data_IF_011834219830
#
_entry.id   IF_011834219830
#
_cell.length_a   1.000
_cell.length_b   1.000
_cell.length_c   1.000
_cell.angle_alpha   90.00
_cell.angle_beta   90.00
_cell.angle_gamma   90.00
#
_symmetry.space_group_name_H-M   'P 1'
#
loop_
_entity.id
_entity.type
_entity.pdbx_description
1 polymer ?
#
# COMPACT_ATOMS: atom_id res chain seq x y z
N UNK A 1 0.90 9.20 6.87
CA UNK A 1 0.11 7.96 6.15
C UNK A 1 1.26 6.93 6.75
N UNK A 2 2.50 6.57 5.63
CA UNK A 2 3.51 6.02 5.58
C UNK A 2 4.48 5.88 6.71
N UNK A 3 4.36 7.11 7.23
CA UNK A 3 4.80 6.58 8.92
C UNK A 3 3.80 5.92 9.98
N UNK A 4 3.18 6.36 9.82
CA UNK A 4 1.68 5.28 10.87
C UNK A 4 2.02 3.92 10.37
N UNK A 5 1.96 3.70 8.33
CA UNK A 5 2.09 2.35 8.12
C UNK A 5 3.29 1.41 9.22
N UNK A 6 4.29 2.16 8.64
CA UNK A 6 5.56 1.53 9.25
C UNK A 6 5.69 1.67 11.18
N UNK A 7 5.40 2.45 11.61
CA UNK A 7 5.52 2.88 12.93
C UNK A 7 4.31 2.01 14.02
N UNK A 8 3.12 2.04 13.23
CA UNK A 8 2.07 1.02 14.48
C UNK A 8 1.35 0.26 14.05
N UNK A 9 1.72 -0.17 12.29
CA UNK A 9 0.77 -0.98 11.50
C UNK A 9 1.51 -2.38 11.35
N UNK A 10 2.49 -2.44 10.35
CA UNK A 10 3.27 -3.30 9.74
C UNK A 10 4.22 -4.27 10.52
N UNK A 11 4.51 -5.09 10.56
CA UNK A 11 4.83 -6.33 10.99
C UNK A 11 6.14 -6.76 10.75
N UNK A 12 7.11 -5.55 10.38
CA UNK A 12 8.76 -5.63 9.54
C UNK A 12 9.48 -4.38 10.03
N UNK A 13 10.58 -4.61 10.71
CA UNK A 13 12.13 -4.57 10.70
C UNK A 13 12.86 -4.66 9.90
N UNK A 14 14.19 -3.98 9.57
CA UNK A 14 15.26 -4.32 9.11
C UNK A 14 15.68 -6.02 9.33
N UNK A 15 15.54 -6.29 10.54
CA UNK A 15 16.27 -7.30 11.37
C UNK A 15 15.27 -8.93 10.85
N UNK A 16 14.09 -8.61 10.33
CA UNK A 16 13.18 -9.45 10.15
C UNK A 16 12.45 -8.89 8.88
N UNK A 17 12.96 -8.02 7.82
CA UNK A 17 12.68 -8.19 6.60
C UNK A 17 13.14 -9.32 5.51
N UNK A 18 13.50 -10.72 5.95
CA UNK A 18 13.99 -12.13 4.92
C UNK A 18 12.57 -12.25 5.99
N UNK A 19 11.78 -12.25 7.08
CA UNK A 19 11.04 -13.49 7.31
C UNK A 19 9.77 -13.95 6.79
N UNK A 20 9.29 -14.96 6.49
CA UNK A 20 8.23 -15.13 5.91
C UNK A 20 6.73 -14.80 6.56
N UNK A 21 6.76 -14.35 7.52
CA UNK A 21 5.65 -14.51 8.67
C UNK A 21 5.53 -12.77 8.65
N UNK A 22 6.24 -11.79 8.29
CA UNK A 22 5.91 -10.33 7.97
C UNK A 22 5.00 -9.92 7.06
N UNK A 23 4.64 -8.25 7.27
CA UNK A 23 3.89 -7.61 6.61
C UNK A 23 4.17 -7.50 5.25
N UNK A 24 3.63 -7.37 3.96
CA UNK A 24 4.03 -7.03 2.86
C UNK A 24 3.58 -5.41 2.36
N UNK A 25 4.31 -4.63 2.16
CA UNK A 25 4.03 -3.05 1.92
C UNK A 25 4.32 -2.90 0.35
N UNK A 26 3.28 -2.82 -0.39
CA UNK A 26 3.79 -2.35 -2.18
C UNK A 26 3.65 -0.69 -1.96
N UNK A 27 4.12 0.30 -2.69
CA UNK A 27 3.70 1.27 -3.06
C UNK A 27 3.79 1.90 -4.56
N UNK A 28 2.37 0.97 -4.96
CA UNK A 28 1.98 1.00 -6.34
C UNK A 28 2.25 2.20 -6.86
N UNK A 29 1.52 3.69 -6.18
CA UNK A 29 1.46 5.04 -6.85
C UNK A 29 3.50 5.50 -6.46
N UNK A 30 4.06 4.21 -7.29
CA UNK A 30 5.64 4.67 -7.65
C UNK A 30 6.40 5.73 -7.57
N UNK A 31 5.71 6.89 -8.61
CA UNK A 31 6.14 8.30 -8.88
C UNK A 31 6.04 9.26 -7.72
N UNK A 32 7.16 10.05 -7.27
CA UNK A 32 7.45 10.69 -6.59
C UNK A 32 7.80 9.68 -4.71
N UNK A 33 8.71 9.05 -4.94
CA UNK A 33 8.62 8.17 -3.84
C UNK A 33 9.30 8.59 -2.72
N UNK A 34 9.97 10.03 -2.66
CA UNK A 34 10.47 10.62 -1.68
C UNK A 34 10.27 10.73 -0.11
N UNK A 35 8.70 10.30 0.06
CA UNK A 35 8.30 10.28 1.42
C UNK A 35 8.68 8.79 2.07
N UNK A 36 8.44 7.55 0.91
CA UNK A 36 8.62 6.11 1.17
C UNK A 36 10.54 6.14 1.67
N UNK A 37 10.62 6.72 0.99
CA UNK A 37 12.56 6.75 0.98
C UNK A 37 12.95 7.24 2.58
N UNK A 38 12.32 8.40 2.88
CA UNK A 38 12.29 8.98 4.11
C UNK A 38 11.99 8.34 5.65
N UNK A 39 11.11 7.79 5.30
CA UNK A 39 10.27 6.39 6.02
C UNK A 39 11.34 5.66 6.33
N UNK A 40 11.53 4.68 4.84
CA UNK A 40 12.52 3.44 5.26
C UNK A 40 13.88 3.92 5.79
N UNK A 41 14.47 5.22 5.57
CA UNK A 41 15.85 5.52 6.46
C UNK A 41 15.54 6.34 8.01
N UNK A 42 14.47 6.63 8.34
CA UNK A 42 14.26 6.69 9.24
C UNK A 42 13.52 5.51 10.70
N UNK A 43 13.25 4.57 9.77
CA UNK A 43 13.16 3.20 9.86
C UNK A 43 14.10 1.95 10.11
N UNK A 44 15.49 2.53 9.84
CA UNK A 44 16.93 1.94 9.16
C UNK A 44 16.90 1.31 8.14
N UNK A 45 15.39 1.05 7.31
CA UNK A 45 16.22 0.10 6.25
C UNK A 45 17.28 0.40 5.10
N UNK A 46 17.36 1.85 5.10
CA UNK A 46 18.48 2.60 4.34
C UNK A 46 18.96 3.12 4.85
N UNK A 47 20.37 3.62 4.91
CA UNK A 47 21.63 4.63 5.35
C UNK A 47 20.68 5.99 5.17
N UNK A 48 20.98 6.99 6.24
CA UNK A 48 20.30 8.56 5.80
C UNK A 48 21.35 9.27 4.67
N UNK A 49 22.45 8.51 4.83
CA UNK A 49 23.46 9.36 3.81
C UNK A 49 23.34 9.30 2.35
N UNK A 50 22.53 7.92 1.97
CA UNK A 50 21.92 7.72 0.93
C UNK A 50 20.59 8.62 0.60
N UNK A 51 20.44 9.47 1.30
CA UNK A 51 19.11 10.25 0.75
C UNK A 51 19.76 11.17 -0.18
N UNK A 52 20.61 12.15 0.15
CA UNK A 52 21.13 12.97 -0.90
C UNK A 52 21.15 12.49 -2.53
N UNK A 53 21.85 10.94 -2.27
CA UNK A 53 21.91 10.94 -3.85
C UNK A 53 20.73 10.24 -4.66
N UNK A 54 19.55 11.00 -3.90
CA UNK A 54 18.48 10.65 -5.30
C UNK A 54 18.13 11.05 -6.36
N UNK A 55 18.23 9.95 -7.55
CA UNK A 55 18.56 10.27 -9.02
C UNK A 55 19.63 10.49 -9.26
N UNK A 56 20.81 10.12 -8.38
CA UNK A 56 21.99 10.18 -9.11
C UNK A 56 22.30 8.79 -9.95
N UNK A 57 23.64 8.51 -10.66
CA UNK A 57 23.42 7.49 -11.63
C UNK A 57 23.72 5.86 -10.72
N UNK A 58 24.62 6.10 -10.09
CA UNK A 58 24.84 4.52 -8.93
C UNK A 58 24.03 5.06 -7.41
N UNK A 59 22.83 5.59 -8.09
CA UNK A 59 22.08 5.38 -6.41
C UNK A 59 21.16 4.73 -6.51
N UNK A 60 20.85 3.88 -5.22
CA UNK A 60 19.41 2.70 -4.74
C UNK A 60 18.42 3.92 -5.29
N UNK A 61 18.64 4.89 -5.19
CA UNK A 61 17.02 5.43 -5.26
C UNK A 61 16.54 6.28 -6.06
N UNK A 62 15.53 5.98 -6.83
CA UNK A 62 15.41 6.31 -8.21
C UNK A 62 14.33 7.26 -8.33
N UNK A 63 13.86 7.80 -9.13
CA UNK A 63 12.27 8.31 -9.45
C UNK A 63 10.78 7.06 -8.94
N UNK A 64 11.75 5.87 -9.20
CA UNK A 64 10.61 4.65 -8.45
C UNK A 64 11.32 3.84 -8.18
N UNK A 65 10.61 3.23 -6.74
CA UNK A 65 11.37 2.27 -6.19
C UNK A 65 11.65 1.18 -6.83
N UNK A 66 12.80 0.63 -6.28
CA UNK A 66 13.77 -0.83 -6.98
C UNK A 66 13.52 -1.93 -6.13
N UNK A 67 12.95 -2.69 -6.19
CA UNK A 67 12.90 -3.86 -5.15
C UNK A 67 14.05 -4.21 -5.15
N UNK A 68 15.14 -4.70 -5.88
CA UNK A 68 16.92 -5.16 -5.76
C UNK A 68 17.68 -4.30 -5.61
N UNK A 69 17.06 -3.01 -5.62
CA UNK A 69 17.80 -1.76 -5.09
C UNK A 69 17.89 -1.51 -3.40
N UNK A 70 16.51 -1.36 -2.67
CA UNK A 70 16.27 -1.05 -1.65
C UNK A 70 15.42 -2.59 -0.73
N UNK A 71 16.40 -2.74 0.54
CA UNK A 71 15.45 -3.63 1.24
C UNK A 71 14.41 -2.97 1.73
N UNK A 72 13.39 -3.96 1.69
CA UNK A 72 12.09 -3.63 2.38
C UNK A 72 11.08 -3.47 1.41
N UNK A 73 11.49 -3.11 -0.23
CA UNK A 73 10.77 -2.65 -0.77
C UNK A 73 10.33 -3.74 -1.61
N UNK A 74 8.91 -4.09 -2.21
CA UNK A 74 8.35 -5.30 -2.63
C UNK A 74 8.66 -5.77 -3.83
N UNK A 75 7.75 -4.50 -4.48
CA UNK A 75 7.76 -4.41 -5.95
C UNK A 75 8.64 -3.09 -6.18
N UNK A 76 9.25 -3.24 -8.03
CA UNK A 76 9.80 -2.62 -8.48
C UNK A 76 8.73 -1.94 -9.20
N UNK A 77 8.17 -0.34 -8.68
CA UNK A 77 6.76 0.31 -9.23
C UNK A 77 6.86 1.35 -10.20
N UNK A 78 6.20 2.76 -10.90
CA UNK A 78 6.33 3.06 -11.43
C UNK A 78 4.88 3.41 -12.64
N UNK A 79 4.75 1.76 -13.11
CA UNK A 79 3.86 1.63 -13.82
C UNK A 79 2.30 1.62 -13.52
N UNK A 80 1.53 2.96 -13.05
CA UNK A 80 0.28 2.98 -12.85
C UNK A 80 -0.19 1.67 -13.01
N UNK A 81 -1.48 1.41 -11.68
CA UNK A 81 -2.07 -0.06 -12.42
C UNK A 81 -1.95 -1.47 -11.88
N UNK A 82 -0.50 -1.34 -11.89
CA UNK A 82 0.23 -2.94 -11.81
C UNK A 82 0.90 -3.09 -9.94
N UNK A 83 0.23 -2.33 -9.05
CA UNK A 83 0.74 -2.37 -7.92
C UNK A 83 -0.71 -3.07 -6.56
N UNK A 84 -1.64 -3.34 -7.17
CA UNK A 84 -2.83 -3.79 -6.53
C UNK A 84 -3.38 -5.09 -7.11
N UNK A 85 -2.67 -5.44 -8.57
CA UNK A 85 -2.78 -6.69 -9.13
C UNK A 85 -2.17 -7.81 -8.72
N UNK A 86 -0.82 -7.08 -8.28
CA UNK A 86 0.43 -7.79 -7.57
C UNK A 86 -0.18 -8.25 -6.02
N UNK A 87 -0.24 -7.16 -5.48
CA UNK A 87 -0.92 -7.05 -4.20
C UNK A 87 -1.63 -7.99 -4.25
N UNK A 88 -3.21 -8.60 -4.49
CA UNK A 88 -3.69 -9.23 -4.66
C UNK A 88 -3.36 -10.70 -4.87
N UNK A 89 -2.22 -10.99 -5.77
CA UNK A 89 -1.57 -12.16 -5.81
C UNK A 89 -0.77 -12.46 -4.71
N UNK A 90 0.02 -11.97 -4.14
CA UNK A 90 0.63 -11.72 -3.15
C UNK A 90 -0.44 -12.72 -1.76
N UNK A 91 -1.54 -11.81 -1.79
CA UNK A 91 -2.44 -12.05 -0.74
C UNK A 91 -2.83 -13.29 -0.83
N UNK A 92 -3.43 -13.45 -2.18
CA UNK A 92 -3.78 -14.99 -2.69
C UNK A 92 -2.13 -16.07 -2.00
N UNK A 93 -0.81 -15.90 -2.24
CA UNK A 93 -0.17 -16.71 -2.35
C UNK A 93 0.10 -16.89 -0.98
N UNK A 94 -0.30 -16.01 0.32
CA UNK A 94 0.14 -15.77 1.65
C UNK A 94 -1.08 -16.62 2.32
N UNK A 95 -2.67 -16.75 1.90
CA UNK A 95 -3.48 -17.28 1.98
C UNK A 95 -3.47 -19.09 1.65
N UNK A 96 -2.91 -18.96 0.75
CA UNK A 96 -2.46 -20.33 0.41
C UNK A 96 -1.71 -20.83 1.37
N UNK A 97 -1.09 -20.55 2.04
CA UNK A 97 0.38 -21.23 2.92
C UNK A 97 -0.82 -22.03 4.03
N UNK A 98 0.23 -22.73 4.54
CA UNK A 98 -0.05 -23.27 6.30
C UNK A 98 -0.37 -22.25 7.49
N UNK A 99 -1.57 -22.70 7.91
CA UNK A 99 -1.61 -21.79 9.14
C UNK A 99 0.19 -21.59 10.06
N UNK A 100 0.32 -20.80 10.19
CA UNK A 100 1.69 -20.81 10.94
C UNK A 100 1.04 -20.28 12.45
N UNK A 101 2.20 -20.12 13.47
CA UNK A 101 1.86 -19.87 14.69
C UNK A 101 1.58 -17.90 14.75
N UNK A 102 0.57 -17.60 15.11
CA UNK A 102 0.43 -16.47 15.69
C UNK A 102 -0.78 -15.36 14.45
N UNK A 103 -0.80 -14.71 13.87
CA UNK A 103 -1.32 -14.06 13.15
C UNK A 103 -0.65 -14.11 11.76
N UNK A 104 -1.99 -14.21 10.49
CA UNK A 104 -1.29 -14.62 9.49
C UNK A 104 -0.79 -13.23 8.46
N UNK A 105 0.34 -13.05 7.76
CA UNK A 105 0.48 -11.81 7.54
C UNK A 105 -0.45 -11.10 6.10
N UNK A 106 -0.26 -9.86 6.23
CA UNK A 106 -1.24 -9.29 5.71
C UNK A 106 -0.53 -8.45 4.74
N UNK A 107 -1.19 -7.86 3.32
CA UNK A 107 -0.46 -7.14 2.50
C UNK A 107 -1.20 -6.10 2.13
N UNK A 108 -0.71 -4.30 2.44
CA UNK A 108 -0.79 -3.71 2.15
C UNK A 108 -0.59 -3.12 1.55
N UNK A 109 -1.17 -2.15 0.22
CA UNK A 109 -0.74 -2.01 -1.05
C UNK A 109 -1.11 -0.37 -0.70
N UNK A 110 -0.71 0.47 -0.76
CA UNK A 110 -0.83 2.30 -1.12
C UNK A 110 -1.14 2.28 -2.67
N UNK A 111 -1.85 2.93 -3.18
CA UNK A 111 -2.42 3.30 -4.66
C UNK A 111 -2.88 5.01 -4.30
N UNK A 112 -2.25 5.83 -5.38
CA UNK A 112 -3.07 7.12 -5.87
C UNK A 112 -4.43 7.68 -6.92
N UNK A 113 -5.51 7.79 -5.97
CA UNK A 113 -6.88 7.76 -6.92
C UNK A 113 -6.83 7.84 -8.31
N UNK A 114 -6.19 8.80 -8.98
CA UNK A 114 -6.15 8.70 -10.89
C UNK A 114 -5.05 7.26 -11.06
N UNK A 115 -4.87 6.52 -10.17
CA UNK A 115 -3.99 4.98 -10.82
C UNK A 115 -6.04 4.10 -11.11
N UNK A 116 -6.63 4.71 -10.52
CA UNK A 116 -8.28 4.23 -11.10
C UNK A 116 -8.68 4.33 -12.64
N UNK A 117 -8.13 4.98 -13.60
CA UNK A 117 -7.89 5.31 -14.87
C UNK A 117 -7.27 4.11 -15.59
N UNK A 118 -6.40 3.16 -14.93
CA UNK A 118 -5.85 1.99 -15.23
C UNK A 118 -6.99 0.99 -14.92
N UNK A 119 -7.57 0.05 -16.27
CA UNK A 119 -8.15 -0.52 -15.88
C UNK A 119 -8.01 -1.90 -14.99
N UNK A 120 -6.89 -2.30 -14.82
CA UNK A 120 -6.18 -3.44 -13.80
C UNK A 120 -6.59 -3.14 -12.26
N UNK A 121 -6.58 -2.22 -12.17
CA UNK A 121 -7.07 -1.15 -10.80
C UNK A 121 -8.37 -2.10 -10.65
N UNK A 122 -9.63 -1.82 -11.08
CA UNK A 122 -10.88 -2.29 -11.54
C UNK A 122 -11.13 -3.57 -11.41
N UNK A 123 -10.20 -4.48 -12.19
CA UNK A 123 -10.34 -6.10 -12.18
C UNK A 123 -10.30 -6.33 -10.82
N UNK A 124 -8.98 -6.23 -9.86
CA UNK A 124 -8.41 -6.12 -8.86
C UNK A 124 -9.33 -5.99 -7.71
N UNK A 125 -10.21 -5.02 -8.18
CA UNK A 125 -11.06 -4.33 -6.51
C UNK A 125 -12.14 -5.12 -7.05
N UNK A 126 -12.81 -5.74 -8.30
CA UNK A 126 -14.14 -6.75 -8.33
C UNK A 126 -13.84 -8.19 -7.42
N UNK A 127 -12.45 -8.51 -8.22
CA UNK A 127 -12.42 -10.24 -7.77
C UNK A 127 -11.48 -10.41 -6.32
N UNK A 128 -10.78 -9.11 -5.51
CA UNK A 128 -10.55 -9.24 -4.37
C UNK A 128 -11.53 -9.34 -3.24
N UNK A 129 -13.04 -8.66 -3.67
CA UNK A 129 -14.46 -8.03 -3.10
C UNK A 129 -14.47 -9.84 -2.94
N UNK A 130 -14.99 -10.07 -4.33
CA UNK A 130 -15.82 -11.67 -4.87
C UNK A 130 -15.32 -13.07 -4.14
N UNK A 131 -13.94 -12.87 -4.01
CA UNK A 131 -13.54 -14.13 -3.41
C UNK A 131 -12.83 -13.79 -1.79
N UNK A 132 -13.21 -12.84 -0.90
CA UNK A 132 -12.91 -12.72 0.36
C UNK A 132 -12.21 -12.32 0.86
N UNK A 133 -10.99 -11.52 0.38
CA UNK A 133 -9.30 -11.74 0.57
C UNK A 133 -9.07 -10.56 1.91
N UNK A 134 -9.88 -11.17 2.90
CA UNK A 134 -9.32 -10.58 4.08
C UNK A 134 -8.18 -10.09 4.46
N UNK A 135 -7.10 -11.35 3.83
CA UNK A 135 -5.75 -10.44 4.26
C UNK A 135 -5.04 -8.95 3.42
N UNK A 136 -5.81 -8.63 2.22
CA UNK A 136 -5.79 -7.51 1.49
C UNK A 136 -6.12 -6.31 2.55
N UNK A 137 -5.25 -4.96 2.34
CA UNK A 137 -5.51 -3.73 2.60
C UNK A 137 -5.14 -3.20 1.73
N UNK A 138 -5.92 -2.26 1.05
CA UNK A 138 -5.71 -1.07 -0.02
C UNK A 138 -6.02 0.00 0.50
N UNK A 139 -4.95 1.05 0.42
CA UNK A 139 -4.93 2.48 0.94
C UNK A 139 -4.97 3.50 -0.16
N UNK A 140 -6.18 4.25 -0.46
CA UNK A 140 -6.37 4.98 -1.63
C UNK A 140 -5.50 6.34 -0.79
N UNK A 141 -4.71 6.94 -1.80
CA UNK A 141 -4.17 8.49 -1.44
C UNK A 141 -5.03 9.21 -2.57
N UNK A 142 -6.22 9.50 -1.97
CA UNK A 142 -7.68 10.93 -2.35
C UNK A 142 -7.49 11.97 -2.46
N UNK A 143 -6.50 12.66 -3.27
CA UNK A 143 -6.43 14.29 -3.92
C UNK A 143 -7.16 14.66 -4.77
N UNK A 144 -7.89 14.21 -4.80
CA UNK A 144 -9.21 14.32 -6.45
C UNK A 144 -8.36 14.74 -7.61
N UNK A 145 -7.63 13.58 -8.14
CA UNK A 145 -6.49 13.90 -9.19
C UNK A 145 -7.27 12.82 -10.44
N UNK A 146 -7.97 12.09 -10.29
CA UNK A 146 -8.48 11.01 -11.52
C UNK A 146 -9.67 11.62 -12.19
N UNK A 147 -8.86 11.51 -13.31
CA UNK A 147 -9.56 12.16 -14.73
C UNK A 147 -10.72 11.79 -14.98
N UNK A 148 -11.53 10.76 -14.47
CA UNK A 148 -12.89 10.43 -14.51
C UNK A 148 -13.33 9.99 -13.49
N UNK A 149 -13.09 9.73 -12.39
CA UNK A 149 -13.03 9.77 -10.75
C UNK A 149 -14.50 8.18 -10.87
N UNK A 150 -14.74 8.22 -9.91
CA UNK A 150 -15.76 6.73 -9.61
C UNK A 150 -17.55 7.16 -8.93
N UNK A 151 -18.04 7.28 -10.42
CA UNK A 151 -19.53 7.61 -9.30
C UNK A 151 -19.96 6.95 -8.43
N UNK A 152 -20.25 8.40 -7.10
CA UNK A 152 -20.41 7.80 -5.62
C UNK A 152 -19.56 8.07 -4.87
N UNK A 153 -18.24 7.73 -5.49
CA UNK A 153 -16.98 7.93 -4.62
C UNK A 153 -16.40 6.87 -4.26
N UNK A 154 -14.97 6.88 -4.14
CA UNK A 154 -13.87 5.26 -4.46
C UNK A 154 -14.76 5.05 -2.98
N UNK A 155 -14.86 5.03 -1.62
CA UNK A 155 -15.40 4.05 -0.79
C UNK A 155 -16.58 3.67 -0.98
N UNK A 156 -17.71 3.97 -1.68
CA UNK A 156 -18.71 3.55 -2.49
C UNK A 156 -18.98 2.56 -3.10
N UNK A 157 -17.65 2.54 -3.93
CA UNK A 157 -17.34 2.03 -6.03
C UNK A 157 -16.92 0.48 -4.64
N UNK A 158 -15.71 0.36 -3.51
CA UNK A 158 -15.61 -0.54 -3.59
C UNK A 158 -16.45 -1.29 -2.16
N UNK A 159 -17.36 -0.73 -1.41
CA UNK A 159 -18.58 -1.36 -0.29
C UNK A 159 -19.58 -2.07 -1.36
N UNK A 160 -19.64 -0.97 -3.07
CA UNK A 160 -20.51 -2.56 -3.69
C UNK A 160 -20.29 -3.80 -3.77
N UNK A 161 -18.54 -3.52 -4.05
CA UNK A 161 -17.94 -5.01 -4.82
C UNK A 161 -17.71 -5.41 -3.10
N UNK A 162 -18.45 -5.29 -1.67
CA UNK A 162 -18.42 -5.99 -1.03
C UNK A 162 -16.82 -6.36 0.35
N UNK A 163 -16.14 -4.79 0.10
CA UNK A 163 -15.15 -4.58 0.53
C UNK A 163 -15.69 -3.73 2.27
N UNK A 164 -14.99 -3.92 3.00
CA UNK A 164 -14.83 -3.22 4.08
C UNK A 164 -14.21 -1.55 3.65
N UNK A 165 -15.25 -0.91 4.20
CA UNK A 165 -14.00 0.32 3.79
C UNK A 165 -14.30 1.36 5.05
N UNK A 166 -12.99 2.49 5.04
CA UNK A 166 -13.00 3.84 5.65
C UNK A 166 -12.48 5.10 5.12
N UNK A 167 -13.07 5.99 5.37
CA UNK A 167 -12.96 7.49 5.18
C UNK A 167 -12.04 8.22 6.32
N UNK A 168 -11.29 8.63 5.58
CA UNK A 168 -10.25 9.45 7.26
C UNK A 168 -9.67 10.35 6.39
N UNK A 169 -8.98 11.60 7.15
CA UNK A 169 -8.21 12.32 6.85
C UNK A 169 -6.91 11.76 6.70
N UNK A 170 -5.80 12.25 5.87
CA UNK A 170 -4.78 11.46 5.43
C UNK A 170 -3.65 12.13 6.10
N UNK A 171 -4.35 13.14 7.37
CA UNK A 171 -3.46 14.03 8.47
C UNK A 171 -3.76 13.26 9.81
N UNK A 172 -4.52 12.93 9.90
CA UNK A 172 -4.83 12.40 11.27
C UNK A 172 -4.38 10.69 11.53
N UNK A 173 -3.37 10.28 12.59
CA UNK A 173 -2.48 9.69 12.76
C UNK A 173 -3.44 8.66 13.75
N UNK A 174 -4.17 9.21 14.36
CA UNK A 174 -4.78 7.91 14.94
C UNK A 174 -6.03 7.67 14.48
N UNK A 175 -6.88 8.39 13.74
CA UNK A 175 -7.86 7.85 12.87
C UNK A 175 -7.78 6.85 11.82
N UNK A 176 -5.90 7.44 11.09
CA UNK A 176 -5.57 6.08 10.41
C UNK A 176 -5.28 5.13 11.00
N UNK A 177 -4.35 4.81 12.45
CA UNK A 177 -4.21 3.98 13.02
C UNK A 177 -5.39 2.88 13.11
N UNK A 178 -6.61 3.73 13.31
CA UNK A 178 -7.36 2.87 13.72
C UNK A 178 -8.00 2.12 12.59
N UNK A 179 -8.25 3.00 11.15
CA UNK A 179 -8.68 2.22 10.16
C UNK A 179 -8.08 0.97 9.75
N UNK A 180 -6.57 1.36 9.60
CA UNK A 180 -5.52 0.08 9.18
C UNK A 180 -6.02 -1.09 10.46
N UNK A 181 -6.47 -0.72 11.79
CA UNK A 181 -6.73 -1.88 12.22
C UNK A 181 -8.00 -2.34 12.37
N UNK A 182 -8.95 -2.15 11.56
CA UNK A 182 -10.26 -2.06 11.70
C UNK A 182 -10.40 -2.93 10.39
N UNK A 183 -9.72 -4.13 10.17
CA UNK A 183 -10.14 -5.12 9.05
C UNK A 183 -11.68 -6.10 9.46
N UNK A 184 -11.51 -6.85 8.34
CA UNK A 184 -12.64 -8.13 8.77
C UNK A 184 -11.79 -9.28 8.19
N UNK A 185 -12.47 -10.31 8.95
CA UNK A 185 -12.06 -11.82 8.50
C UNK A 185 -12.57 -12.22 7.10
N UNK A 186 -13.68 -11.83 6.78
CA UNK A 186 -14.23 -12.25 5.76
C UNK A 186 -14.35 -11.70 4.27
N UNK A 187 -13.57 -10.29 3.99
CA UNK A 187 -13.54 -9.38 3.04
C UNK A 187 -12.23 -8.34 3.15
N UNK A 188 -11.71 -7.90 2.03
CA UNK A 188 -10.58 -7.36 2.28
C UNK A 188 -11.25 -5.83 2.08
N UNK A 189 -10.27 -4.99 2.56
CA UNK A 189 -10.57 -3.60 3.21
C UNK A 189 -9.68 -2.42 3.06
N UNK A 190 -10.68 -1.00 2.45
CA UNK A 190 -10.05 -0.08 2.15
C UNK A 190 -9.65 1.08 2.93
N UNK A 191 -8.96 1.98 3.15
CA UNK A 191 -9.11 3.09 3.73
C UNK A 191 -8.27 3.82 2.55
N UNK A 192 -9.70 4.66 2.00
CA UNK A 192 -9.87 6.13 1.03
C UNK A 192 -8.81 7.47 2.76
N UNK A 193 -7.83 7.92 2.42
CA UNK A 193 -6.98 9.02 3.08
C UNK A 193 -7.42 10.14 2.02
N UNK A 194 -8.47 11.38 2.82
CA UNK A 194 -8.83 12.38 1.98
C UNK A 194 -7.16 13.01 1.83
N UNK A 195 -6.70 13.99 1.04
CA UNK A 195 -5.85 14.72 1.10
C UNK A 195 -5.98 16.02 0.25
N UNK A 196 -5.34 16.98 0.59
CA UNK A 196 -5.58 18.37 -0.29
C UNK A 196 -5.17 18.36 -1.29
N UNK A 197 -5.64 18.37 -2.29
CA UNK A 197 -5.25 19.07 -4.07
C UNK A 197 -4.03 19.32 -3.77
N UNK A 198 -3.14 19.06 -4.92
CA UNK A 198 -1.90 19.72 -5.35
C UNK A 198 -2.65 21.43 -6.03
N UNK A 199 -2.30 22.37 -5.37
CA UNK A 199 -2.57 23.61 -5.83
C UNK A 199 -2.26 23.99 -7.36
#
# INVERSE_FOLDING_TARGET
MLWVLYDRVLNITPETVDRPDRDRFLLSKGHGPMAYYAVLAAKGFIEEKVLPTFGGYDSPLGHHPDRLLIPGVEISSGSLGHGLPIAVGLALGLRARPPGPGQRPRVITLIGDAEFDEGSNSEAVVYAGATGLDGLTVVVVDNHSASHGWRGGIACRFAAEGWRTHEVSGRDHEALAAAFAGTAPDRPTVVVADVEPKG
#
